data_IF_512094178936
#
_entry.id   IF_512094178936
#
_cell.length_a   1.000
_cell.length_b   1.000
_cell.length_c   1.000
_cell.angle_alpha   90.00
_cell.angle_beta   90.00
_cell.angle_gamma   90.00
#
_symmetry.space_group_name_H-M   'P 1'
#
loop_
_entity.id
_entity.type
_entity.pdbx_description
1 polymer ?
#
# COMPACT_ATOMS: atom_id res chain seq x y z
N UNK A 1 12.23 19.90 21.75
CA UNK A 1 11.30 19.26 22.82
C UNK A 1 9.97 20.50 23.02
N UNK A 2 8.74 20.12 22.25
CA UNK A 2 7.56 21.07 22.30
C UNK A 2 6.34 19.96 21.96
N UNK A 3 6.38 19.17 23.31
CA UNK A 3 5.00 18.64 23.62
C UNK A 3 3.65 18.87 23.76
N UNK A 4 3.04 19.20 22.10
CA UNK A 4 1.85 20.16 22.22
C UNK A 4 0.46 18.59 22.47
N UNK A 5 0.17 18.63 23.69
CA UNK A 5 -0.49 17.78 23.99
C UNK A 5 -1.78 18.17 23.48
N UNK A 6 -2.46 17.73 22.56
CA UNK A 6 -3.49 17.65 21.80
C UNK A 6 -4.98 17.61 22.68
N UNK A 7 -5.30 18.82 22.93
CA UNK A 7 -6.47 18.85 23.70
C UNK A 7 -7.96 18.14 23.21
N UNK A 8 -7.85 16.97 23.18
CA UNK A 8 -8.93 16.18 23.01
C UNK A 8 -10.70 15.99 23.31
N UNK A 9 -10.79 17.38 24.08
CA UNK A 9 -12.16 17.66 24.38
C UNK A 9 -13.48 18.03 23.12
N UNK A 10 -12.54 18.73 21.90
CA UNK A 10 -13.36 19.30 20.69
C UNK A 10 -13.41 18.59 19.67
N UNK A 11 -12.26 17.58 19.79
CA UNK A 11 -12.54 16.52 18.33
C UNK A 11 -12.90 15.60 17.91
N UNK A 12 -14.08 14.88 19.17
CA UNK A 12 -14.90 13.97 18.87
C UNK A 12 -15.10 12.60 17.55
N UNK A 13 -14.39 13.74 16.62
CA UNK A 13 -15.07 12.77 15.23
C UNK A 13 -13.62 12.70 14.47
N UNK A 14 -13.00 13.92 14.71
CA UNK A 14 -11.29 14.02 14.05
C UNK A 14 -10.38 13.15 14.97
N UNK A 15 -10.26 12.95 16.14
CA UNK A 15 -9.38 12.05 17.07
C UNK A 15 -10.13 10.93 16.47
N UNK A 16 -11.17 10.15 16.46
CA UNK A 16 -11.67 8.73 16.40
C UNK A 16 -10.67 7.95 14.84
N UNK A 17 -11.07 8.73 14.07
CA UNK A 17 -10.73 8.05 12.22
C UNK A 17 -9.14 8.28 12.40
N UNK A 18 -8.26 9.40 12.53
CA UNK A 18 -6.99 9.49 13.06
C UNK A 18 -6.50 8.18 13.57
N UNK A 19 -7.43 8.23 14.96
CA UNK A 19 -6.67 7.53 15.81
C UNK A 19 -6.81 6.17 15.38
N UNK A 20 -7.95 5.68 14.52
CA UNK A 20 -8.43 3.93 14.09
C UNK A 20 -7.56 4.05 12.36
N UNK A 21 -6.53 4.70 12.03
CA UNK A 21 -5.60 4.81 11.14
C UNK A 21 -4.34 4.26 11.69
N UNK A 22 -3.86 5.43 12.86
CA UNK A 22 -2.60 4.64 13.75
C UNK A 22 -2.50 4.32 14.32
N UNK A 23 -3.58 3.36 14.60
CA UNK A 23 -3.69 2.10 15.79
C UNK A 23 -4.32 1.19 14.84
N UNK A 24 -4.76 1.42 13.76
CA UNK A 24 -5.20 0.29 12.49
C UNK A 24 -3.73 -0.04 11.78
N UNK A 25 -2.98 0.86 12.02
CA UNK A 25 -1.70 1.07 11.62
C UNK A 25 -0.56 0.05 12.84
N UNK A 26 -0.23 0.49 13.70
CA UNK A 26 0.04 -0.52 14.74
C UNK A 26 -0.44 -2.13 14.81
N UNK A 27 -1.46 -2.27 14.96
CA UNK A 27 -2.09 -3.55 14.65
C UNK A 27 -1.75 -4.25 13.73
N UNK A 28 -1.74 -3.20 12.54
CA UNK A 28 -1.21 -4.58 11.01
C UNK A 28 -0.05 -4.84 11.73
N UNK A 29 1.54 -4.05 12.13
CA UNK A 29 2.58 -4.71 12.15
C UNK A 29 2.91 -5.77 13.36
N UNK A 30 2.12 -5.14 14.67
CA UNK A 30 1.75 -5.94 14.93
C UNK A 30 1.28 -7.86 15.17
N UNK A 31 0.11 -7.84 13.98
CA UNK A 31 -0.15 -8.65 13.11
C UNK A 31 0.49 -9.38 12.51
N UNK A 32 1.36 -8.80 11.64
CA UNK A 32 2.05 -9.18 10.50
C UNK A 32 3.22 -10.33 11.20
N UNK A 33 4.15 -9.91 12.20
CA UNK A 33 5.10 -10.27 12.95
C UNK A 33 4.50 -11.76 13.47
N UNK A 34 3.24 -12.21 13.45
CA UNK A 34 2.94 -13.51 13.72
C UNK A 34 2.72 -14.38 12.26
N UNK A 35 2.89 -13.79 11.25
CA UNK A 35 2.37 -14.48 10.50
C UNK A 35 3.62 -15.10 9.18
N UNK A 36 3.45 -15.85 8.52
CA UNK A 36 4.76 -16.63 8.08
C UNK A 36 5.21 -15.58 7.01
N UNK A 37 6.04 -15.88 6.62
CA UNK A 37 6.67 -14.70 5.15
C UNK A 37 5.91 -15.05 4.04
N UNK A 38 5.69 -16.58 3.41
CA UNK A 38 4.12 -16.22 2.63
C UNK A 38 3.13 -15.58 2.61
N UNK A 39 2.86 -15.37 3.78
CA UNK A 39 1.99 -14.84 4.57
C UNK A 39 1.87 -13.27 4.37
N UNK A 40 2.88 -13.09 5.01
CA UNK A 40 3.42 -11.46 4.69
C UNK A 40 3.45 -11.02 3.47
N UNK A 41 4.04 -11.80 2.81
CA UNK A 41 4.39 -11.67 0.63
C UNK A 41 2.14 -11.26 0.42
N UNK A 42 1.57 -12.23 0.86
CA UNK A 42 0.30 -12.15 0.28
C UNK A 42 -0.31 -11.08 1.15
N UNK A 43 0.00 -10.73 2.08
CA UNK A 43 -0.86 -9.27 2.50
C UNK A 43 0.08 -8.35 1.77
N UNK A 44 0.87 -8.19 1.92
CA UNK A 44 1.69 -7.01 0.90
C UNK A 44 0.88 -7.00 -0.63
N UNK A 45 1.09 -8.31 -1.49
CA UNK A 45 0.68 -8.22 -2.83
C UNK A 45 -0.64 -8.04 -3.04
N UNK A 46 -1.64 -8.07 -1.99
CA UNK A 46 -3.19 -7.95 -1.33
C UNK A 46 -3.62 -6.28 -1.69
N UNK A 47 -2.39 -5.66 -0.67
CA UNK A 47 -2.49 -4.20 -0.27
C UNK A 47 -1.68 -3.95 -2.02
N UNK A 48 -1.04 -3.91 -2.42
CA UNK A 48 -0.45 -3.87 -3.69
C UNK A 48 -1.33 -3.90 -5.10
N UNK A 49 -2.33 -4.78 -4.90
CA UNK A 49 -3.47 -4.96 -5.90
C UNK A 49 -4.78 -4.24 -6.20
N UNK A 50 -4.57 -4.11 -4.42
CA UNK A 50 -6.06 -3.56 -3.72
C UNK A 50 -6.41 -1.63 -4.30
N UNK A 51 -5.25 -1.45 -3.90
CA UNK A 51 -4.22 0.57 -4.38
C UNK A 51 -4.20 0.47 -5.66
N UNK A 52 -3.92 -0.49 -6.24
CA UNK A 52 -3.72 -0.66 -8.04
C UNK A 52 -5.95 -0.48 -8.70
N UNK A 53 -6.01 -0.98 -8.16
CA UNK A 53 -7.80 -1.17 -8.67
C UNK A 53 -8.76 0.27 -8.10
N UNK A 54 -7.80 0.66 -7.42
CA UNK A 54 -8.21 2.09 -7.19
C UNK A 54 -7.66 3.44 -7.83
N UNK A 55 -6.32 3.00 -7.92
CA UNK A 55 -5.70 4.27 -9.27
C UNK A 55 -5.84 4.43 -10.44
N UNK A 56 -6.21 2.88 -11.15
CA UNK A 56 -6.84 2.87 -12.55
C UNK A 56 -8.08 3.49 -12.54
N UNK A 57 -8.78 4.35 -11.86
CA UNK A 57 -10.10 5.01 -12.22
C UNK A 57 -9.35 6.61 -12.18
N UNK A 58 -8.02 6.93 -11.21
CA UNK A 58 -7.75 8.31 -10.64
C UNK A 58 -6.29 8.90 -11.58
N UNK A 59 -5.91 7.69 -12.20
CA UNK A 59 -4.32 7.99 -12.88
C UNK A 59 -4.74 9.01 -14.02
N UNK A 60 -3.57 10.12 -14.08
CA UNK A 60 -3.61 11.39 -15.15
C UNK A 60 -3.58 10.43 -16.41
N UNK A 61 -4.16 10.61 -17.71
CA UNK A 61 -3.82 10.10 -18.43
C UNK A 61 -2.43 10.10 -19.32
N UNK A 62 -1.63 10.97 -18.92
CA UNK A 62 -0.43 11.53 -19.39
C UNK A 62 0.67 10.50 -18.20
N UNK A 63 0.57 10.50 -17.02
CA UNK A 63 0.91 9.28 -16.45
C UNK A 63 0.81 7.72 -16.33
N UNK A 64 -0.10 7.39 -17.34
CA UNK A 64 -0.28 6.03 -17.82
C UNK A 64 0.45 5.14 -17.88
N UNK A 65 1.60 5.38 -18.76
CA UNK A 65 2.40 4.58 -19.12
C UNK A 65 3.36 3.72 -18.41
N UNK A 66 3.65 4.00 -17.47
CA UNK A 66 4.61 3.59 -16.23
C UNK A 66 3.69 2.64 -15.45
N UNK A 67 2.24 2.77 -15.26
CA UNK A 67 0.87 2.09 -14.57
C UNK A 67 0.83 0.81 -15.26
N UNK A 68 1.00 1.07 -17.03
CA UNK A 68 1.13 -0.47 -18.12
C UNK A 68 1.78 -1.25 -17.91
N UNK A 69 3.03 -0.64 -17.19
CA UNK A 69 4.29 -1.64 -16.86
C UNK A 69 4.09 -2.49 -15.59
N UNK A 70 3.75 -1.51 -14.65
CA UNK A 70 3.54 -2.25 -13.24
C UNK A 70 2.55 -3.35 -12.96
N UNK A 71 1.49 -2.83 -14.35
CA UNK A 71 0.18 -3.77 -13.95
C UNK A 71 0.33 -5.16 -14.44
N UNK A 72 1.10 -5.44 -15.41
CA UNK A 72 1.40 -6.69 -15.72
C UNK A 72 2.50 -7.95 -14.47
N UNK A 73 3.38 -6.59 -13.81
CA UNK A 73 4.04 -7.62 -13.00
C UNK A 73 3.34 -8.06 -11.69
N UNK A 74 2.69 -7.49 -11.14
CA UNK A 74 1.39 -7.64 -10.52
C UNK A 74 0.65 -9.02 -10.69
N UNK A 75 0.31 -9.03 -12.27
CA UNK A 75 -0.30 -9.86 -12.68
C UNK A 75 0.25 -11.19 -12.36
N UNK A 76 1.33 -11.03 -13.30
CA UNK A 76 2.51 -12.30 -13.18
C UNK A 76 2.55 -12.94 -11.95
N UNK A 77 2.64 -12.09 -10.73
CA UNK A 77 2.75 -12.92 -9.13
C UNK A 77 1.42 -13.37 -9.37
N UNK A 78 0.49 -12.89 -9.06
CA UNK A 78 -0.58 -13.67 -9.06
C UNK A 78 -0.97 -15.12 -9.92
N UNK A 79 -0.59 -14.96 -11.09
CA UNK A 79 0.11 -16.07 -12.04
C UNK A 79 0.71 -17.39 -11.25
N UNK A 80 1.83 -16.97 -10.37
CA UNK A 80 2.66 -17.58 -10.13
C UNK A 80 2.28 -18.36 -8.58
N UNK A 81 1.88 -17.17 -8.02
CA UNK A 81 1.42 -17.64 -6.67
C UNK A 81 0.18 -18.61 -6.73
N UNK A 82 0.21 -19.32 -5.13
CA UNK A 82 1.12 -20.04 -4.46
C UNK A 82 2.51 -20.91 -4.80
N UNK A 83 1.91 -21.87 -6.15
CA UNK A 83 2.98 -22.49 -6.62
C UNK A 83 4.07 -22.65 -6.84
N UNK A 84 4.68 -21.43 -7.08
CA UNK A 84 6.22 -20.69 -7.57
C UNK A 84 6.61 -19.55 -7.22
N UNK A 85 6.95 -19.28 -5.62
CA UNK A 85 7.72 -18.17 -5.15
C UNK A 85 9.12 -18.48 -5.82
N UNK A 86 9.62 -18.44 -6.92
CA UNK A 86 11.41 -18.60 -7.94
C UNK A 86 11.58 -17.80 -6.98
N UNK A 87 12.68 -17.48 -6.14
CA UNK A 87 13.62 -16.43 -5.99
C UNK A 87 14.02 -15.29 -7.02
N UNK A 88 14.84 -16.15 -8.03
CA UNK A 88 14.89 -15.43 -8.97
C UNK A 88 14.38 -14.60 -9.90
N UNK A 89 13.25 -15.49 -10.39
CA UNK A 89 12.37 -14.56 -10.96
C UNK A 89 11.39 -13.59 -10.28
N UNK A 90 11.09 -13.29 -8.98
CA UNK A 90 10.90 -12.40 -7.62
C UNK A 90 11.65 -11.55 -7.64
N UNK A 91 13.12 -11.48 -7.41
CA UNK A 91 14.02 -10.83 -8.24
C UNK A 91 13.90 -9.79 -9.33
N UNK A 92 13.99 -10.66 -10.41
CA UNK A 92 13.50 -9.93 -11.72
C UNK A 92 12.94 -8.65 -11.57
N UNK A 93 11.49 -9.01 -10.88
CA UNK A 93 10.34 -8.41 -10.76
C UNK A 93 11.00 -7.47 -9.85
N UNK A 94 11.12 -7.51 -8.58
CA UNK A 94 12.01 -6.40 -8.12
C UNK A 94 12.49 -5.30 -8.70
N UNK A 95 13.74 -5.93 -9.40
CA UNK A 95 14.77 -4.80 -10.35
C UNK A 95 13.63 -4.50 -11.09
N UNK A 96 12.73 -5.05 -12.25
CA UNK A 96 12.26 -4.08 -13.22
C UNK A 96 11.50 -3.32 -12.31
N UNK A 97 11.07 -3.34 -11.32
CA UNK A 97 10.22 -2.32 -10.54
C UNK A 97 11.10 -1.17 -10.02
N UNK A 98 12.02 -1.92 -9.55
CA UNK A 98 12.91 -0.87 -9.15
C UNK A 98 14.05 0.86 -10.44
N UNK A 99 13.67 -0.03 -11.38
CA UNK A 99 14.20 0.74 -12.52
C UNK A 99 12.87 1.89 -13.04
N UNK A 100 11.38 2.09 -12.43
CA UNK A 100 10.97 2.98 -12.58
C UNK A 100 11.20 4.29 -11.47
N UNK A 101 11.77 3.51 -10.59
CA UNK A 101 12.77 4.58 -9.69
C UNK A 101 13.95 5.15 -9.53
N UNK A 102 14.83 4.80 -10.82
CA UNK A 102 16.12 4.77 -11.11
C UNK A 102 16.20 5.97 -11.89
N UNK A 103 15.32 6.17 -12.92
CA UNK A 103 14.83 7.02 -13.61
C UNK A 103 14.79 8.45 -12.89
N UNK A 104 15.07 8.48 -11.26
CA UNK A 104 14.68 9.75 -10.79
C UNK A 104 16.41 10.41 -10.40
N UNK A 105 17.00 9.06 -10.56
CA UNK A 105 18.52 10.07 -10.17
C UNK A 105 19.45 10.31 -11.31
N UNK A 106 18.22 10.17 -12.50
CA UNK A 106 18.97 11.19 -13.83
C UNK A 106 17.99 11.93 -14.32
N UNK A 107 16.54 12.43 -13.55
CA UNK A 107 16.07 13.51 -13.75
C UNK A 107 15.93 14.24 -12.33
N UNK A 108 15.70 15.54 -12.43
CA UNK A 108 15.40 16.55 -11.12
C UNK A 108 14.86 16.08 -10.80
N UNK A 109 13.47 15.77 -9.90
CA UNK A 109 12.17 16.14 -9.29
C UNK A 109 11.45 16.34 -9.41
N UNK A 110 12.01 17.97 -10.34
CA UNK A 110 11.23 18.89 -10.95
C UNK A 110 10.50 18.71 -12.11
N UNK A 111 11.69 17.67 -13.21
CA UNK A 111 11.08 17.49 -13.99
C UNK A 111 10.78 16.20 -14.37
N UNK A 112 10.50 15.83 -13.44
CA UNK A 112 9.70 14.32 -13.63
C UNK A 112 7.90 14.47 -13.25
N UNK A 113 7.00 14.01 -13.95
CA UNK A 113 5.69 14.42 -13.73
C UNK A 113 5.01 13.44 -12.43
N UNK A 114 5.80 13.04 -11.59
CA UNK A 114 5.13 11.54 -11.00
C UNK A 114 4.12 12.48 -9.57
N UNK A 115 3.07 12.45 -9.92
CA UNK A 115 2.60 12.95 -8.53
C UNK A 115 3.01 11.41 -7.53
N UNK A 116 3.22 12.15 -5.91
CA UNK A 116 3.53 12.23 -4.60
C UNK A 116 2.96 10.41 -4.25
N UNK A 117 1.52 10.20 -5.18
CA UNK A 117 0.88 9.06 -4.51
C UNK A 117 1.54 7.86 -5.74
N UNK A 118 1.80 8.16 -7.33
CA UNK A 118 2.72 6.89 -7.79
C UNK A 118 3.91 6.45 -7.51
N UNK A 119 4.90 7.25 -7.04
CA UNK A 119 6.14 6.90 -6.12
C UNK A 119 5.68 6.07 -5.81
N UNK A 120 4.52 6.29 -4.18
CA UNK A 120 4.58 5.77 -3.13
C UNK A 120 3.69 4.05 -3.80
N UNK A 121 3.03 4.02 -5.10
CA UNK A 121 3.07 2.55 -5.65
C UNK A 121 3.71 1.93 -5.97
N UNK A 122 5.19 2.61 -6.38
CA UNK A 122 6.10 1.83 -7.44
C UNK A 122 6.49 1.18 -5.88
N UNK A 123 6.72 2.18 -4.97
CA UNK A 123 7.91 1.72 -3.77
C UNK A 123 6.74 0.87 -3.15
N UNK A 124 5.76 1.00 -3.02
CA UNK A 124 5.18 -0.44 -2.40
C UNK A 124 4.78 -1.63 -3.03
N UNK A 125 5.33 -1.64 -4.54
CA UNK A 125 5.16 -3.35 -5.17
C UNK A 125 6.96 -3.56 -5.38
N UNK A 126 8.11 -2.76 -4.86
CA UNK A 126 9.71 -3.30 -4.86
C UNK A 126 9.22 -3.92 -3.13
N UNK A 127 8.45 -2.96 -2.60
CA UNK A 127 8.29 -3.75 -0.97
C UNK A 127 8.14 -4.90 -0.79
N UNK A 128 6.99 -5.48 -1.77
CA UNK A 128 5.63 -6.68 -1.84
C UNK A 128 7.02 -7.45 -1.95
N UNK A 129 7.48 -6.99 -3.40
CA UNK A 129 8.75 -8.43 -4.00
C UNK A 129 9.56 -8.37 -2.92
N UNK A 130 10.31 -7.54 -2.25
CA UNK A 130 11.03 -7.78 -1.13
C UNK A 130 10.71 -8.31 -0.29
N UNK A 131 9.52 -8.67 0.30
CA UNK A 131 9.10 -9.37 1.39
C UNK A 131 9.10 -10.39 1.14
N UNK A 132 9.09 -11.05 -0.32
CA UNK A 132 9.55 -12.78 -0.56
C UNK A 132 10.89 -13.20 -0.76
N UNK A 133 11.85 -12.19 -0.30
CA UNK A 133 13.08 -12.69 -0.78
C UNK A 133 14.09 -12.42 0.35
N UNK A 134 13.71 -11.65 2.02
CA UNK A 134 14.33 -11.23 3.12
C UNK A 134 14.09 -11.59 4.52
N UNK A 135 14.68 -12.16 5.04
CA UNK A 135 14.07 -12.07 6.81
C UNK A 135 13.16 -11.02 7.26
N UNK A 136 13.28 -9.55 6.59
CA UNK A 136 12.93 -8.64 7.17
C UNK A 136 11.33 -8.23 6.52
N UNK A 137 10.78 -9.54 6.10
CA UNK A 137 9.27 -9.63 5.03
C UNK A 137 8.30 -8.62 6.21
N UNK A 138 8.36 -8.82 7.42
CA UNK A 138 7.37 -7.81 8.04
C UNK A 138 7.59 -6.52 8.04
N UNK A 139 8.72 -5.71 7.80
CA UNK A 139 8.57 -4.42 7.46
C UNK A 139 8.72 -4.16 6.21
N UNK A 140 9.18 -5.09 5.16
CA UNK A 140 8.58 -4.59 4.02
C UNK A 140 7.43 -4.74 3.91
N UNK A 141 6.48 -5.99 4.36
CA UNK A 141 5.26 -5.55 4.21
C UNK A 141 4.40 -4.13 4.98
N UNK A 142 4.75 -3.73 5.85
CA UNK A 142 4.31 -3.01 6.77
C UNK A 142 4.91 -1.68 5.86
N UNK A 143 5.73 -1.43 5.11
CA UNK A 143 5.88 -0.62 4.49
C UNK A 143 5.32 -0.44 3.12
N UNK A 144 5.06 -1.50 2.61
CA UNK A 144 3.87 -1.68 1.33
C UNK A 144 2.85 -1.03 1.61
N UNK A 145 2.03 -1.39 2.90
CA UNK A 145 0.77 -1.32 3.34
C UNK A 145 0.35 0.42 3.65
N UNK A 146 1.90 0.77 4.15
CA UNK A 146 1.51 1.81 4.36
C UNK A 146 1.62 3.14 3.08
N UNK A 147 3.05 2.86 2.06
CA UNK A 147 2.90 3.34 1.03
C UNK A 147 1.64 3.40 0.26
N UNK A 148 0.59 1.90 0.04
CA UNK A 148 -0.77 2.22 -0.76
C UNK A 148 -1.42 3.31 -0.16
N UNK A 149 -1.40 3.38 1.25
CA UNK A 149 -2.46 3.93 1.88
C UNK A 149 -2.12 5.49 1.83
N UNK A 150 -0.69 6.28 1.55
CA UNK A 150 -0.63 7.21 1.34
C UNK A 150 -0.75 7.77 -0.26
N UNK A 151 -0.66 6.66 -0.56
CA UNK A 151 -0.59 6.91 -2.30
C UNK A 151 -2.51 7.47 -2.38
N UNK A 152 -3.13 6.07 -1.89
CA UNK A 152 -4.65 6.54 -1.94
C UNK A 152 -4.93 7.80 -1.32
N UNK A 153 -4.58 8.65 0.07
CA UNK A 153 -4.92 9.78 0.67
C UNK A 153 -4.36 10.83 -0.71
N UNK A 154 -3.24 10.45 -1.12
CA UNK A 154 -2.80 11.54 -1.63
C UNK A 154 -3.40 12.01 -3.77
N UNK A 155 -4.06 10.93 -4.00
CA UNK A 155 -5.20 10.36 -4.83
C UNK A 155 -6.29 11.41 -4.77
N UNK A 156 -6.88 11.25 -3.44
CA UNK A 156 -8.37 12.22 -2.70
C UNK A 156 -7.79 13.56 -2.40
N UNK A 157 -6.31 13.92 -2.22
CA UNK A 157 -6.28 15.60 -1.66
C UNK A 157 -6.54 15.98 -3.13
N UNK A 158 -5.85 15.64 -4.34
CA UNK A 158 -5.70 15.54 -5.55
C UNK A 158 -7.04 16.07 -6.19
N UNK A 159 -8.02 14.87 -6.29
CA UNK A 159 -9.62 15.41 -6.86
C UNK A 159 -10.34 16.09 -5.96
N UNK A 160 -10.15 17.09 -4.32
CA UNK A 160 -10.48 17.65 -3.94
C UNK A 160 -10.35 18.96 -3.48
N UNK A 161 -9.15 19.38 -3.59
CA UNK A 161 -8.60 20.59 -3.00
C UNK A 161 -7.49 20.92 -3.85
N UNK A 162 -6.90 20.37 -5.28
CA UNK A 162 -6.14 20.94 -6.06
C UNK A 162 -4.73 20.91 -5.10
N UNK A 163 -4.54 20.03 -4.45
CA UNK A 163 -2.72 19.90 -3.20
C UNK A 163 -3.05 20.84 -2.26
N UNK A 164 -2.90 20.67 -1.14
CA UNK A 164 -3.21 20.48 0.60
C UNK A 164 -2.07 20.63 1.31
N UNK A 165 -1.74 21.63 2.05
CA UNK A 165 -0.85 21.22 2.95
C UNK A 165 -1.28 20.16 4.07
N UNK A 166 0.16 19.87 4.38
CA UNK A 166 0.05 18.96 5.88
C UNK A 166 -1.24 18.70 6.78
N UNK A 167 -1.98 19.80 7.54
CA UNK A 167 -2.56 19.78 8.46
C UNK A 167 -4.16 19.28 7.52
N UNK A 168 -3.94 19.53 6.17
CA UNK A 168 -5.42 18.87 5.49
C UNK A 168 -5.18 17.09 5.39
N UNK A 169 -4.35 16.73 5.40
CA UNK A 169 -4.31 15.32 5.49
C UNK A 169 -4.72 14.76 6.77
N UNK A 170 -4.56 15.07 7.70
CA UNK A 170 -5.40 14.44 8.93
C UNK A 170 -6.73 14.65 9.05
N UNK A 171 -6.60 15.83 8.58
CA UNK A 171 -8.98 16.25 8.22
C UNK A 171 -9.32 15.21 7.41
N UNK A 172 -8.84 15.08 6.46
CA UNK A 172 -9.00 14.53 5.21
C UNK A 172 -8.94 12.52 5.67
N UNK A 173 -7.86 12.10 6.14
CA UNK A 173 -8.12 10.79 6.63
C UNK A 173 -9.34 10.69 7.64
N UNK A 174 -9.38 12.05 8.27
CA UNK A 174 -10.51 11.49 9.79
C UNK A 174 -11.83 11.75 8.75
N UNK A 175 -12.00 12.17 7.70
CA UNK A 175 -13.46 12.49 6.99
C UNK A 175 -13.68 11.38 5.70
N UNK A 176 -12.29 11.12 5.26
CA UNK A 176 -12.43 9.94 3.95
C UNK A 176 -12.70 8.69 4.28
N UNK A 177 -14.08 8.44 3.42
CA UNK A 177 -14.34 7.22 3.09
C UNK A 177 -13.68 6.07 2.24
N UNK A 178 -12.89 6.60 1.79
CA UNK A 178 -11.59 5.87 1.03
C UNK A 178 -10.48 5.34 1.93
N UNK A 179 -9.98 6.30 2.68
CA UNK A 179 -8.89 6.14 3.08
C UNK A 179 -9.63 4.99 4.55
N UNK A 180 -10.82 5.29 4.88
CA UNK A 180 -11.22 4.24 6.12
C UNK A 180 -11.13 2.92 5.60
N UNK A 181 -12.01 2.67 4.09
CA UNK A 181 -12.20 1.58 3.40
C UNK A 181 -10.91 0.83 3.04
N UNK A 182 -9.58 1.38 3.06
CA UNK A 182 -8.35 0.80 2.51
C UNK A 182 -7.78 0.46 3.93
N UNK A 183 -8.05 0.96 5.52
CA UNK A 183 -7.97 0.24 6.55
C UNK A 183 -8.40 -0.71 7.06
N UNK A 184 -9.77 -0.97 5.90
CA UNK A 184 -10.53 -1.69 6.78
C UNK A 184 -10.32 -3.11 5.85
N UNK A 185 -9.74 -2.62 5.01
CA UNK A 185 -9.55 -3.85 3.72
C UNK A 185 -8.32 -4.29 4.10
N UNK A 186 -7.17 -4.08 4.57
CA UNK A 186 -6.24 -4.03 5.35
C UNK A 186 -6.00 -5.15 6.33
N UNK A 187 -7.41 -4.32 7.19
CA UNK A 187 -7.04 -5.19 8.46
C UNK A 187 -8.29 -6.55 8.17
N UNK A 188 -9.12 -6.00 7.60
CA UNK A 188 -9.76 -7.40 7.12
C UNK A 188 -9.17 -8.42 5.95
N UNK A 189 -8.38 -8.30 5.01
CA UNK A 189 -6.98 -9.31 4.69
C UNK A 189 -6.21 -9.71 5.50
N UNK A 190 -5.73 -9.12 6.64
CA UNK A 190 -4.87 -9.39 7.55
C UNK A 190 -5.54 -10.99 8.43
N UNK A 191 -6.70 -10.71 8.61
CA UNK A 191 -7.81 -11.65 9.25
C UNK A 191 -7.92 -12.38 8.42
N UNK A 192 -7.96 -12.41 7.37
CA UNK A 192 -8.59 -13.71 6.39
C UNK A 192 -7.02 -14.75 6.48
N UNK A 193 -6.04 -13.47 6.07
CA UNK A 193 -4.60 -14.51 5.86
C UNK A 193 -4.69 -15.37 6.70
N UNK A 194 -4.63 -14.85 8.30
CA UNK A 194 -4.67 -15.15 9.93
C UNK A 194 -5.10 -16.55 9.81
N UNK A 195 -6.45 -16.33 9.58
CA UNK A 195 -7.41 -17.79 9.78
C UNK A 195 -7.49 -18.35 8.73
N UNK A 196 -7.30 -18.19 7.50
CA UNK A 196 -6.99 -19.42 6.67
C UNK A 196 -6.69 -20.41 6.68
N UNK A 197 -7.61 -21.88 6.12
CA UNK A 197 -6.91 -23.37 6.33
C UNK A 197 -6.80 -23.74 4.89
N UNK A 198 -5.91 -23.80 4.68
CA UNK A 198 -5.26 -24.88 3.59
C UNK A 198 -4.25 -23.81 3.33
N UNK A 199 -3.30 -24.39 1.90
CA UNK A 199 -3.13 -23.31 0.94
C UNK A 199 -3.25 -21.97 0.94
N UNK A 200 -2.58 -21.03 0.78
CA UNK A 200 -2.70 -19.76 0.46
C UNK A 200 -3.86 -19.01 0.19
N UNK A 201 -4.95 -18.41 -0.12
CA UNK A 201 -5.73 -17.74 -0.91
C UNK A 201 -5.27 -16.89 -1.56
N UNK A 202 -5.47 -17.02 -3.09
CA UNK A 202 -5.29 -15.78 -4.34
C UNK A 202 -6.53 -14.63 -3.80
N UNK A 203 -6.14 -13.51 -4.36
CA UNK A 203 -6.48 -11.95 -4.22
C UNK A 203 -8.40 -12.44 -4.54
N UNK A 204 -8.71 -13.23 -5.07
CA UNK A 204 -10.17 -12.94 -5.46
C UNK A 204 -11.08 -13.71 -4.23
N UNK A 205 -10.08 -14.92 -3.67
CA UNK A 205 -10.47 -15.48 -3.11
C UNK A 205 -10.33 -14.75 -1.18
N UNK A 206 -9.32 -14.09 -1.49
CA UNK A 206 -9.79 -12.82 -0.16
C UNK A 206 -10.50 -11.84 -0.28
N UNK A 207 -10.81 -11.45 -1.71
CA UNK A 207 -12.25 -10.30 -2.02
C UNK A 207 -13.70 -10.95 -1.03
N UNK A 208 -13.60 -12.33 -1.76
CA UNK A 208 -15.36 -13.52 -1.48
C UNK A 208 -14.94 -13.56 0.21
N UNK A 209 -14.20 -13.76 1.00
CA UNK A 209 -13.96 -14.44 1.76
C UNK A 209 -15.05 -13.47 2.90
N UNK A 210 -16.35 -13.85 3.73
CA UNK A 210 -16.69 -13.28 4.23
C UNK A 210 -16.37 -13.18 5.46
#
# INVERSE_FOLDING_TARGET
ETSRRLNLKNCKGFTMAFYISVMGREKIENRLGRLSFEARTLFAMCCVTHGRSTFLFNIDPDDREWYEELVPMIDDFWKSFPDSLDSKWIEQQRVAASEFLDFEDHVEFEDYPFAVGELQIITATIQAFACTQSSEGIKNASSAAYQIYDAIVEVEITAKDGGGAEWQVDRLESQSTTCRSEIEFQLKCLGIIENWQGPLPNYEQVLQAK
#
